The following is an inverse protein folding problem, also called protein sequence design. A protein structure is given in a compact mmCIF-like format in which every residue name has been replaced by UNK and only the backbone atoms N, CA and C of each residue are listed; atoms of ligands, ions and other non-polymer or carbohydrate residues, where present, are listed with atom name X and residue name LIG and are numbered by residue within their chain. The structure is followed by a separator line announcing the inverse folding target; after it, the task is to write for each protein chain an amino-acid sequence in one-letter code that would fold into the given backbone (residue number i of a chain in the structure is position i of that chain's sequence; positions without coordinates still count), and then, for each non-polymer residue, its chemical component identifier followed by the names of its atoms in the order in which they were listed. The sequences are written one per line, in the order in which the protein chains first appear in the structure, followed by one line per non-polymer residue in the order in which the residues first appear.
data_IF_031354491665
#
_entry.id   IF_031354491665
#
_cell.length_a   1.000
_cell.length_b   1.000
_cell.length_c   1.000
_cell.angle_alpha   90.00
_cell.angle_beta   90.00
_cell.angle_gamma   90.00
#
_symmetry.space_group_name_H-M   'P 1'
#
loop_
_entity.id
_entity.type
_entity.pdbx_description
1 polymer ?
#
# COMPACT_ATOMS: atom_id res chain seq x y z
N UNK A 1 6.16 -16.55 -9.19
CA UNK A 1 5.38 -15.22 -8.67
C UNK A 1 4.24 -15.01 -9.66
N UNK A 2 4.52 -15.52 -11.05
CA UNK A 2 3.11 -15.05 -11.46
C UNK A 2 1.69 -16.06 -11.56
N UNK A 3 1.21 -16.85 -10.66
CA UNK A 3 0.13 -17.72 -10.48
C UNK A 3 -1.22 -17.14 -9.91
N UNK A 4 -1.29 -15.60 -9.28
CA UNK A 4 -2.67 -14.96 -9.45
C UNK A 4 -2.95 -14.27 -10.37
N UNK A 5 -2.42 -13.00 -10.79
CA UNK A 5 -2.33 -12.92 -12.06
C UNK A 5 -2.69 -13.14 -12.84
N UNK A 6 -2.70 -14.05 -13.47
CA UNK A 6 -3.21 -14.82 -14.58
C UNK A 6 -4.48 -15.48 -14.65
N UNK A 7 -4.81 -16.09 -13.08
CA UNK A 7 -6.07 -16.37 -12.93
C UNK A 7 -7.74 -15.80 -13.35
N UNK A 8 -8.22 -16.20 -14.15
CA UNK A 8 -9.72 -15.63 -14.42
C UNK A 8 -10.20 -15.01 -13.29
N UNK A 9 -9.96 -15.56 -12.52
CA UNK A 9 -10.98 -15.06 -11.16
C UNK A 9 -10.50 -14.09 -10.48
N UNK A 10 -9.12 -13.73 -10.34
CA UNK A 10 -8.54 -13.29 -9.64
C UNK A 10 -9.17 -11.76 -9.78
N UNK A 11 -9.63 -10.88 -10.70
CA UNK A 11 -10.32 -10.16 -10.79
C UNK A 11 -11.32 -9.16 -10.40
N UNK A 12 -12.16 -10.58 -9.61
CA UNK A 12 -13.27 -10.71 -8.73
C UNK A 12 -12.89 -10.22 -7.51
N UNK A 13 -11.65 -10.98 -6.89
CA UNK A 13 -11.26 -11.05 -5.65
C UNK A 13 -10.70 -9.23 -5.57
N UNK A 14 -10.49 -8.79 -6.61
CA UNK A 14 -9.92 -7.34 -6.90
C UNK A 14 -11.10 -6.21 -6.08
N UNK A 15 -12.41 -6.63 -7.57
CA UNK A 15 -13.24 -5.75 -7.19
C UNK A 15 -14.27 -5.55 -5.82
N UNK A 16 -14.24 -6.93 -5.45
CA UNK A 16 -14.94 -7.04 -4.15
C UNK A 16 -14.15 -6.78 -2.64
N UNK A 17 -12.78 -6.74 -2.84
CA UNK A 17 -11.65 -5.67 -1.65
C UNK A 17 -12.17 -4.45 -2.08
N UNK A 18 -12.16 -3.75 -3.14
CA UNK A 18 -12.28 -2.51 -3.45
C UNK A 18 -13.59 -2.00 -3.24
N UNK A 19 -14.49 -3.07 -3.30
CA UNK A 19 -15.94 -2.47 -2.77
C UNK A 19 -15.92 -2.11 -1.36
N UNK A 20 -15.07 -3.45 -0.71
CA UNK A 20 -15.00 -3.59 0.75
C UNK A 20 -15.00 -2.36 1.07
N UNK A 21 -13.26 -1.52 0.58
CA UNK A 21 -12.75 -0.86 1.41
C UNK A 21 -13.56 0.85 1.40
N UNK A 22 -14.51 0.92 0.07
CA UNK A 22 -15.42 1.52 -0.21
C UNK A 22 -16.63 1.96 1.01
N UNK A 23 -17.03 0.79 1.02
CA UNK A 23 -18.41 0.16 2.45
C UNK A 23 -17.43 1.12 3.92
N UNK A 24 -15.87 0.62 3.99
CA UNK A 24 -15.51 0.47 5.22
C UNK A 24 -15.36 1.97 5.50
N UNK A 25 -14.73 3.06 4.54
CA UNK A 25 -14.81 4.85 4.91
C UNK A 25 -15.90 5.01 4.36
N UNK A 26 -16.98 4.57 4.25
CA UNK A 26 -18.18 5.19 3.99
C UNK A 26 -18.74 6.34 4.80
N UNK A 27 -19.17 7.72 4.60
CA UNK A 27 -19.76 8.11 5.83
C UNK A 27 -20.55 7.81 6.83
N UNK A 28 -21.47 6.49 6.03
CA UNK A 28 -22.32 5.82 7.26
C UNK A 28 -21.58 4.90 8.46
N UNK A 29 -20.44 4.59 7.76
CA UNK A 29 -19.51 3.63 8.33
C UNK A 29 -18.94 4.67 9.56
N UNK A 30 -18.16 5.77 8.92
CA UNK A 30 -17.61 6.75 9.84
C UNK A 30 -17.91 7.40 11.13
N UNK A 31 -19.70 7.58 10.91
CA UNK A 31 -20.78 8.07 11.67
C UNK A 31 -20.52 6.91 13.02
N UNK A 32 -20.29 5.72 12.69
CA UNK A 32 -19.43 5.04 13.93
C UNK A 32 -18.85 5.15 15.14
N UNK A 33 -17.47 5.94 14.78
CA UNK A 33 -16.60 6.52 14.93
C UNK A 33 -16.66 8.10 15.38
N UNK A 34 -17.81 8.76 16.73
CA UNK A 34 -18.01 9.76 16.88
C UNK A 34 -16.00 10.35 17.20
N UNK A 35 -14.91 9.89 17.86
CA UNK A 35 -13.57 10.52 17.56
C UNK A 35 -13.34 10.80 15.97
N UNK A 36 -14.06 10.35 15.35
CA UNK A 36 -13.59 10.58 13.82
C UNK A 36 -14.29 11.60 12.94
N UNK A 37 -15.31 12.12 13.74
CA UNK A 37 -16.20 12.86 13.23
C UNK A 37 -15.78 14.24 12.39
N UNK A 38 -14.70 14.96 13.11
CA UNK A 38 -13.66 15.64 12.52
C UNK A 38 -13.39 15.96 10.79
N UNK A 39 -12.95 14.76 10.42
CA UNK A 39 -12.47 14.39 9.29
C UNK A 39 -13.26 14.89 8.40
N UNK A 40 -13.50 16.04 7.27
CA UNK A 40 -14.35 16.40 6.39
C UNK A 40 -14.31 15.50 5.65
N UNK A 41 -15.93 15.11 4.80
CA UNK A 41 -16.35 14.02 3.66
C UNK A 41 -14.61 13.96 2.71
N UNK A 42 -15.06 15.14 2.34
CA UNK A 42 -13.57 15.61 0.88
C UNK A 42 -12.00 14.73 1.59
N UNK A 43 -11.57 14.29 2.39
CA UNK A 43 -11.14 13.94 3.25
C UNK A 43 -10.77 12.35 3.59
N UNK A 44 -11.97 12.28 3.83
CA UNK A 44 -12.49 10.84 3.76
C UNK A 44 -12.10 10.33 2.00
N UNK A 45 -13.09 10.77 1.00
CA UNK A 45 -12.87 10.69 -0.52
C UNK A 45 -11.69 10.82 -1.07
N UNK A 46 -10.85 11.72 -0.31
CA UNK A 46 -8.93 11.51 -0.70
C UNK A 46 -8.47 10.30 -0.28
N UNK A 47 -9.01 10.29 0.80
CA UNK A 47 -7.92 8.90 1.59
C UNK A 47 -8.31 7.39 1.02
N UNK A 48 -9.85 7.68 0.61
CA UNK A 48 -10.14 5.79 -0.16
C UNK A 48 -9.87 6.01 -1.87
N UNK A 49 -9.94 7.54 -2.29
CA UNK A 49 -8.94 7.21 -3.50
C UNK A 49 -7.68 7.06 -3.54
N UNK A 50 -7.09 7.27 -2.35
CA UNK A 50 -5.61 6.86 -2.36
C UNK A 50 -5.52 5.35 -1.85
N UNK A 51 -6.20 4.53 -1.21
CA UNK A 51 -6.68 3.80 -0.82
C UNK A 51 -6.27 2.60 -2.28
N UNK A 52 -7.65 3.17 -3.01
CA UNK A 52 -8.15 2.15 -4.17
C UNK A 52 -6.60 2.11 -5.74
N UNK A 53 -6.17 3.64 -5.20
CA UNK A 53 -4.93 3.82 -6.16
C UNK A 53 -3.44 3.30 -6.07
N UNK A 54 -3.26 3.45 -5.26
CA UNK A 54 -2.07 3.09 -4.22
C UNK A 54 -2.00 1.93 -3.99
N UNK A 55 -2.46 1.26 -2.43
CA UNK A 55 -2.48 0.54 -2.64
C UNK A 55 -3.18 -1.17 -2.64
N UNK A 56 -4.35 -0.77 -3.43
CA UNK A 56 -5.02 -2.02 -4.26
C UNK A 56 -5.99 -1.21 -5.41
N UNK A 57 -4.90 -1.14 -6.36
CA UNK A 57 -5.46 -0.84 -7.77
C UNK A 57 -6.16 -2.21 -8.43
N UNK A 58 -6.70 -1.57 -9.90
CA UNK A 58 -7.45 -2.73 -10.59
C UNK A 58 -6.02 -3.30 -11.37
N UNK A 59 -6.58 -4.26 -11.78
CA UNK A 59 -6.05 -5.44 -12.55
C UNK A 59 -4.59 -4.79 -13.30
N UNK A 60 -5.03 -3.89 -14.24
CA UNK A 60 -3.75 -3.12 -14.86
C UNK A 60 -2.98 -2.71 -13.87
N UNK A 61 -3.43 -1.96 -12.87
CA UNK A 61 -2.46 -1.26 -11.93
C UNK A 61 -1.86 -2.23 -10.78
N UNK A 62 -2.70 -3.69 -10.58
CA UNK A 62 -2.12 -4.62 -9.90
C UNK A 62 -0.60 -4.72 -11.07
N UNK A 63 -0.97 -5.18 -12.09
CA UNK A 63 0.36 -6.02 -12.49
C UNK A 63 1.40 -4.80 -12.73
N UNK A 64 1.34 -3.31 -13.24
CA UNK A 64 1.98 -2.80 -13.01
C UNK A 64 2.98 -2.25 -12.14
N UNK A 65 2.33 -2.41 -10.88
CA UNK A 65 2.82 -2.47 -9.61
C UNK A 65 3.79 -3.72 -9.15
N UNK A 66 3.32 -4.82 -9.92
CA UNK A 66 4.34 -5.76 -9.48
C UNK A 66 5.17 -6.09 -10.13
N UNK A 67 4.64 -5.72 -11.52
CA UNK A 67 6.58 -6.04 -12.89
C UNK A 67 7.53 -4.51 -11.81
N UNK A 68 7.19 -3.45 -11.49
CA UNK A 68 8.10 -2.36 -10.80
C UNK A 68 8.45 -2.50 -9.25
N UNK A 69 8.02 -3.14 -8.53
CA UNK A 69 8.14 -4.07 -7.54
C UNK A 69 9.41 -5.26 -7.30
N UNK A 70 9.15 -6.07 -7.94
CA UNK A 70 9.54 -7.05 -8.56
C UNK A 70 11.20 -6.24 -9.03
N UNK A 71 11.19 -5.81 -10.06
CA UNK A 71 12.06 -5.08 -10.67
C UNK A 71 13.41 -4.32 -9.34
N UNK A 72 12.43 -3.44 -8.54
CA UNK A 72 12.88 -2.67 -7.45
C UNK A 72 13.42 -3.62 -6.48
N UNK A 73 12.85 -5.06 -6.23
CA UNK A 73 13.35 -6.01 -5.23
C UNK A 73 15.25 -6.46 -5.37
N UNK A 74 14.81 -6.39 -6.66
CA UNK A 74 16.35 -7.29 -7.30
C UNK A 74 17.26 -6.13 -7.76
N UNK A 75 17.13 -5.03 -7.64
CA UNK A 75 18.10 -3.65 -7.45
C UNK A 75 18.45 -3.71 -5.96
N UNK A 76 17.31 -3.55 -5.29
CA UNK A 76 17.89 -3.23 -3.65
C UNK A 76 18.61 -4.49 -3.04
N UNK A 77 18.50 -5.68 -3.46
CA UNK A 77 18.62 -6.99 -3.45
C UNK A 77 20.66 -7.11 -3.58
N UNK A 78 20.77 -5.90 -4.43
CA UNK A 78 22.04 -5.65 -5.11
C UNK A 78 23.11 -4.53 -4.23
N UNK A 79 23.91 -4.93 -3.03
CA UNK A 79 24.58 -3.98 -2.59
C UNK A 79 25.18 -2.98 -3.02
N UNK A 80 26.29 -3.79 -4.33
CA UNK A 80 27.22 -3.08 -5.39
C UNK A 80 26.36 -1.98 -6.14
N UNK A 81 25.44 -2.11 -6.65
CA UNK A 81 24.57 -1.57 -7.24
C UNK A 81 23.92 -0.23 -6.68
N UNK A 82 23.09 -0.47 -5.45
CA UNK A 82 23.06 0.72 -5.20
C UNK A 82 24.20 1.49 -4.63
N UNK A 83 25.26 0.76 -3.57
CA UNK A 83 26.34 1.54 -3.38
C UNK A 83 27.25 2.48 -4.83
N UNK A 84 27.18 1.75 -5.80
CA UNK A 84 27.55 2.37 -6.87
C UNK A 84 26.59 3.76 -7.54
N UNK A 85 25.32 3.75 -6.98
CA UNK A 85 24.42 4.82 -7.28
C UNK A 85 24.87 6.08 -6.78
N UNK A 86 24.80 5.65 -5.44
CA UNK A 86 24.61 6.61 -3.97
C UNK A 86 26.29 7.16 -3.75
N UNK A 87 27.54 6.34 -4.36
CA UNK A 87 28.87 6.81 -4.50
C UNK A 87 28.99 8.32 -5.43
N UNK A 88 28.11 7.56 -6.46
CA UNK A 88 28.18 8.83 -7.55
C UNK A 88 27.02 9.80 -7.22
N UNK A 89 26.46 9.91 -6.24
CA UNK A 89 25.18 10.87 -5.84
C UNK A 89 26.13 11.98 -5.25
N UNK A 90 27.30 11.57 -4.05
CA UNK A 90 28.11 12.60 -3.39
C UNK A 90 27.45 14.10 -2.61
N UNK A 91 27.34 14.99 -3.27
CA UNK A 91 26.48 16.12 -2.75
C UNK A 91 25.51 15.77 -2.24
N UNK A 92 24.56 15.31 -3.31
CA UNK A 92 22.92 14.51 -3.28
C UNK A 92 22.93 13.90 -1.95
N UNK A 93 23.46 13.07 -2.18
CA UNK A 93 23.29 11.74 -0.74
C UNK A 93 23.46 12.56 0.78
N UNK A 94 25.25 13.70 0.99
CA UNK A 94 25.17 14.56 1.95
C UNK A 94 24.22 15.33 2.45
N UNK A 95 23.71 16.24 1.33
CA UNK A 95 22.30 17.12 1.79
C UNK A 95 20.93 16.30 2.28
N UNK A 96 21.11 15.30 1.85
CA UNK A 96 19.95 13.86 2.53
C UNK A 96 20.60 13.83 4.19
N UNK A 97 21.67 13.90 4.39
CA UNK A 97 22.48 14.08 5.97
C UNK A 97 21.82 12.94 6.75
N UNK A 98 21.01 13.25 7.98
CA UNK A 98 20.55 12.47 8.62
C UNK A 98 19.14 11.89 8.40
N UNK A 99 18.15 12.28 7.07
CA UNK A 99 17.09 11.66 6.79
C UNK A 99 17.46 10.44 5.49
N UNK A 100 18.84 10.10 5.11
CA UNK A 100 19.14 9.02 4.53
C UNK A 100 18.29 7.35 4.97
N UNK A 101 19.03 7.65 6.30
CA UNK A 101 18.17 6.13 7.09
C UNK A 101 16.62 6.39 6.67
N UNK A 102 15.96 7.45 7.38
CA UNK A 102 14.57 7.16 7.31
C UNK A 102 13.82 7.31 5.91
N UNK A 103 14.60 7.88 4.67
CA UNK A 103 14.12 7.91 3.19
C UNK A 103 14.41 6.03 2.91
N UNK A 104 15.49 5.60 3.34
CA UNK A 104 15.84 3.62 3.20
C UNK A 104 14.59 3.32 3.65
N UNK A 105 14.10 3.28 5.18
CA UNK A 105 13.33 3.07 5.82
C UNK A 105 11.88 2.92 5.34
N UNK A 106 11.81 4.29 4.99
CA UNK A 106 10.06 4.42 4.25
C UNK A 106 10.56 3.13 3.40
N UNK A 107 11.25 3.87 1.81
CA UNK A 107 11.23 2.73 0.74
C UNK A 107 11.02 1.35 1.09
N UNK A 108 12.05 0.77 2.31
CA UNK A 108 11.75 -0.59 2.62
C UNK A 108 10.49 -0.37 2.95
N UNK A 109 9.43 0.24 3.80
CA UNK A 109 8.50 -0.44 4.42
C UNK A 109 7.11 -0.23 3.17
N UNK A 110 7.37 0.54 2.66
CA UNK A 110 6.10 0.77 1.09
C UNK A 110 6.80 -0.97 0.06
N UNK A 111 7.87 -1.14 0.07
CA UNK A 111 8.48 -2.74 -0.55
C UNK A 111 7.64 -3.90 0.49
N UNK A 112 7.74 -3.70 1.17
CA UNK A 112 7.03 -4.54 2.56
C UNK A 112 6.03 -4.71 2.68
N UNK A 113 5.05 -3.36 2.81
CA UNK A 113 3.44 -3.53 2.68
C UNK A 113 3.55 -3.97 1.16
N UNK A 114 3.68 -4.28 0.55
CA UNK A 114 3.58 -4.55 -0.95
C UNK A 114 3.41 -5.82 -1.00
N UNK A 115 4.87 -6.35 -0.62
CA UNK A 115 4.72 -7.88 -0.30
C UNK A 115 3.62 -8.92 0.81
N UNK A 116 3.60 -7.45 1.89
CA UNK A 116 2.88 -8.47 3.08
C UNK A 116 1.38 -8.35 1.99
N UNK A 117 1.14 -7.24 1.08
CA UNK A 117 -0.52 -7.55 0.67
C UNK A 117 -0.17 -8.53 -0.47
N UNK A 118 0.85 -8.96 -0.94
CA UNK A 118 0.87 -10.41 -1.49
C UNK A 118 0.24 -11.81 -1.21
N UNK A 119 1.25 -11.96 0.04
CA UNK A 119 0.68 -12.60 1.03
C UNK A 119 -0.64 -12.98 1.44
N UNK A 120 -1.22 -11.69 1.57
CA UNK A 120 -2.58 -11.39 1.99
C UNK A 120 -3.71 -12.12 1.01
N UNK A 121 -3.10 -11.59 -0.41
CA UNK A 121 -4.11 -11.78 -1.41
C UNK A 121 -3.72 -13.42 -2.22
N UNK A 122 -2.56 -13.97 -1.64
CA UNK A 122 -2.80 -15.25 -1.96
C UNK A 122 -3.44 -16.34 -0.76
N UNK A 123 -3.72 -15.94 0.40
CA UNK A 123 -4.75 -16.52 1.24
C UNK A 123 -5.88 -16.44 1.41
N UNK A 124 -6.37 -15.03 0.66
CA UNK A 124 -7.88 -14.57 0.30
C UNK A 124 -8.20 -15.35 -0.56
N UNK A 125 -7.75 -15.11 -1.53
CA UNK A 125 -7.85 -15.55 -2.98
C UNK A 125 -8.03 -17.36 -2.89
N UNK A 126 -7.04 -17.91 -2.43
CA UNK A 126 -7.51 -19.31 -2.09
C UNK A 126 -9.16 -19.89 -1.50
N UNK A 127 -9.20 -18.83 -0.63
CA UNK A 127 -11.03 -18.72 0.41
C UNK A 127 -11.88 -18.05 -1.16
N UNK A 128 -11.36 -17.49 -1.64
CA UNK A 128 -12.33 -16.67 -2.86
C UNK A 128 -12.94 -17.94 -3.61
N UNK A 129 -11.85 -18.40 -4.30
CA UNK A 129 -11.62 -19.57 -5.64
C UNK A 129 -13.23 -20.42 -5.30
N UNK A 130 -12.56 -20.80 -3.65
CA UNK A 130 -13.69 -21.84 -3.40
C UNK A 130 -15.08 -21.52 -3.19
N UNK A 131 -15.27 -20.46 -2.76
CA UNK A 131 -16.79 -19.46 -3.15
C UNK A 131 -17.10 -19.28 -4.28
N UNK A 132 -15.95 -18.94 -4.98
CA UNK A 132 -16.76 -18.53 -6.56
C UNK A 132 -16.80 -20.34 -7.87
N UNK A 133 -15.95 -21.19 -6.57
CA UNK A 133 -16.71 -22.43 -7.35
C UNK A 133 -18.52 -23.15 -6.72
N UNK A 134 -18.77 -22.41 -5.84
CA UNK A 134 -19.96 -22.57 -5.06
C UNK A 134 -20.69 -22.01 -5.51
N UNK A 135 -20.58 -20.85 -6.46
CA UNK A 135 -21.68 -19.90 -7.15
C UNK A 135 -21.88 -18.71 -6.05
N UNK A 136 -20.77 -18.39 -5.17
CA UNK A 136 -21.21 -17.12 -4.29
C UNK A 136 -20.76 -15.87 -5.38
N UNK A 137 -21.38 -14.89 -4.67
CA UNK A 137 -21.00 -13.59 -5.35
C UNK A 137 -20.28 -12.80 -4.33
N UNK A 138 -18.86 -12.40 -4.24
CA UNK A 138 -17.37 -12.13 -3.59
C UNK A 138 -18.28 -10.70 -3.19
N UNK A 139 -18.69 -10.16 -3.90
CA UNK A 139 -19.43 -8.26 -3.89
C UNK A 139 -20.04 -8.22 -2.47
N UNK A 140 -20.94 -9.70 -2.42
CA UNK A 140 -21.54 -9.63 -1.16
C UNK A 140 -20.83 -9.42 0.21
N UNK A 141 -21.52 -8.27 0.84
CA UNK A 141 -20.13 -8.10 2.19
C UNK A 141 -20.25 -9.38 3.16
N UNK A 142 -21.61 -10.11 2.96
CA UNK A 142 -21.41 -11.39 4.16
C UNK A 142 -20.23 -12.57 3.49
N UNK A 143 -20.56 -12.74 1.98
CA UNK A 143 -19.71 -13.24 1.61
C UNK A 143 -18.31 -12.77 1.68
N UNK A 144 -17.77 -11.69 1.51
CA UNK A 144 -16.13 -11.02 1.37
C UNK A 144 -16.00 -11.29 3.03
N UNK A 145 -16.75 -11.45 4.15
CA UNK A 145 -16.77 -11.56 4.97
C UNK A 145 -15.68 -12.93 5.55
N UNK A 146 -16.47 -13.98 4.65
CA UNK A 146 -15.64 -15.15 4.91
C UNK A 146 -14.17 -15.06 4.08
N UNK A 147 -13.97 -14.45 3.48
CA UNK A 147 -12.39 -14.41 2.55
C UNK A 147 -12.10 -13.76 3.27
N UNK A 148 -12.22 -12.54 3.99
CA UNK A 148 -11.36 -11.57 4.66
C UNK A 148 -11.06 -12.37 6.30
N UNK A 149 -11.60 -13.46 6.88
CA UNK A 149 -11.56 -14.16 8.03
C UNK A 149 -10.66 -15.15 7.73
N UNK A 150 -10.71 -15.53 6.36
CA UNK A 150 -9.66 -16.85 6.17
C UNK A 150 -7.67 -16.17 6.57
N UNK A 151 -7.82 -14.80 6.15
CA UNK A 151 -6.22 -14.61 6.92
C UNK A 151 -6.36 -14.37 8.44
N UNK A 152 -5.44 -15.27 9.13
CA UNK A 152 -4.82 -15.28 10.35
C UNK A 152 -4.53 -13.51 11.26
N UNK A 153 -5.02 -13.16 12.36
CA UNK A 153 -5.40 -12.06 13.16
C UNK A 153 -3.84 -11.66 13.16
N UNK A 154 -2.65 -12.31 13.34
CA UNK A 154 -1.46 -11.98 13.23
C UNK A 154 -0.66 -11.38 11.60
N UNK A 155 -1.09 -12.26 10.70
CA UNK A 155 -0.67 -11.34 9.45
C UNK A 155 -1.62 -9.97 8.63
N UNK A 156 -2.83 -9.98 9.63
CA UNK A 156 -3.88 -9.09 9.43
C UNK A 156 -3.49 -7.86 9.95
N UNK A 157 -2.96 -8.04 11.07
CA UNK A 157 -2.49 -7.04 12.18
C UNK A 157 -1.03 -6.47 11.75
N UNK A 158 -0.25 -7.53 11.38
CA UNK A 158 0.67 -7.23 10.19
C UNK A 158 0.78 -6.03 9.40
N UNK A 159 -0.31 -6.58 8.02
CA UNK A 159 -0.75 -5.46 7.51
C UNK A 159 -1.27 -4.51 7.53
N UNK A 160 -1.84 -3.79 8.27
CA UNK A 160 -2.34 -3.19 9.18
C UNK A 160 -1.51 -2.38 9.68
N UNK A 161 -0.62 -2.72 10.63
CA UNK A 161 0.43 -2.28 10.82
C UNK A 161 1.40 -1.13 10.09
N UNK A 162 2.01 -2.40 8.50
CA UNK A 162 2.90 -2.12 7.54
C UNK A 162 2.02 -0.76 6.88
N UNK A 163 0.41 -0.58 6.79
CA UNK A 163 -0.10 0.25 6.34
C UNK A 163 -0.37 1.41 7.08
N UNK A 164 -0.24 1.38 8.52
CA UNK A 164 -0.39 2.83 8.95
C UNK A 164 1.29 3.43 9.07
N UNK A 165 2.19 2.12 9.16
CA UNK A 165 3.67 2.95 9.07
C UNK A 165 4.06 3.60 7.53
N UNK A 166 3.44 2.85 6.20
CA UNK A 166 3.58 3.61 5.37
C UNK A 166 2.82 5.06 5.48
N UNK A 167 1.58 5.45 5.60
CA UNK A 167 1.00 6.43 6.06
C UNK A 167 1.60 7.56 6.68
N UNK A 168 1.69 7.07 7.92
CA UNK A 168 2.73 8.04 8.71
C UNK A 168 4.23 8.69 7.90
N UNK A 169 4.99 7.85 7.03
CA UNK A 169 6.10 8.16 6.38
C UNK A 169 5.56 9.23 5.32
N UNK A 170 4.44 9.34 4.79
CA UNK A 170 3.46 10.14 3.79
C UNK A 170 2.98 11.43 4.28
N UNK A 171 2.64 10.79 5.54
CA UNK A 171 2.54 12.48 6.21
C UNK A 171 3.72 13.28 6.67
N UNK A 172 5.00 13.16 6.85
CA UNK A 172 6.15 13.51 6.85
C UNK A 172 6.51 14.20 5.93
N UNK A 173 6.23 15.37 5.50
CA UNK A 173 6.20 16.46 4.41
C UNK A 173 8.01 16.74 4.47
N UNK A 174 8.69 16.97 5.08
CA UNK A 174 10.19 17.12 5.13
C UNK A 174 10.96 15.96 4.51
N UNK A 175 10.33 14.95 5.38
CA UNK A 175 10.94 13.60 4.84
C UNK A 175 10.73 13.29 2.99
N UNK A 176 9.79 13.45 2.88
CA UNK A 176 9.27 13.25 1.73
C UNK A 176 9.79 14.20 0.49
N UNK A 177 10.01 15.19 0.57
CA UNK A 177 10.31 16.15 -0.50
C UNK A 177 12.18 15.76 -0.59
N UNK A 178 12.72 15.02 0.46
CA UNK A 178 14.28 14.75 0.79
C UNK A 178 14.12 13.76 0.14
N UNK A 179 13.38 12.63 -0.30
CA UNK A 179 13.34 11.53 -0.55
C UNK A 179 13.09 11.65 -2.19
N UNK A 180 12.31 12.36 -2.32
CA UNK A 180 11.89 13.01 -3.90
C UNK A 180 13.29 13.59 -4.44
N UNK A 181 13.81 13.92 -3.99
CA UNK A 181 15.18 14.76 -4.38
C UNK A 181 16.24 13.91 -4.87
N UNK A 182 16.48 13.04 -3.61
CA UNK A 182 17.22 11.70 -3.65
C UNK A 182 16.84 10.64 -5.05
N UNK A 183 15.52 10.55 -5.22
CA UNK A 183 15.20 9.60 -6.38
C UNK A 183 15.31 10.15 -7.90
N UNK A 184 15.33 11.77 -7.85
CA UNK A 184 15.41 12.30 -9.27
C UNK A 184 16.67 12.45 -9.46
N UNK A 185 17.82 12.28 -8.02
CA UNK A 185 19.48 12.46 -8.58
C UNK A 185 19.58 10.93 -8.97
N UNK A 186 18.80 9.85 -8.23
CA UNK A 186 19.22 8.46 -8.65
C UNK A 186 18.86 7.60 -10.24
N UNK A 187 17.54 8.58 -10.34
CA UNK A 187 17.12 8.29 -11.91
C UNK A 187 18.03 9.35 -12.65
N UNK A 188 18.32 10.41 -12.60
CA UNK A 188 19.31 10.76 -13.23
C UNK A 188 20.52 10.31 -13.67
N UNK A 189 20.86 9.44 -12.47
CA UNK A 189 22.28 8.60 -13.04
C UNK A 189 22.62 7.79 -13.29
N UNK A 190 21.50 6.70 -13.03
CA UNK A 190 21.05 5.53 -13.71
C UNK A 190 20.34 5.68 -15.44
N UNK A 191 20.02 6.46 -15.67
CA UNK A 191 20.06 6.85 -17.03
C UNK A 191 20.91 7.29 -17.93
N UNK A 192 21.79 7.96 -17.20
CA UNK A 192 22.89 7.87 -17.80
C UNK A 192 24.56 6.86 -17.71
N UNK A 193 23.60 5.64 -16.90
CA UNK A 193 24.62 4.96 -17.04
C UNK A 193 23.42 3.27 -17.52
N UNK A 194 23.03 3.42 -19.10
CA UNK A 194 22.18 2.35 -19.23
C UNK A 194 22.68 0.85 -19.61
N UNK A 195 24.44 0.76 -19.40
CA UNK A 195 24.86 -0.31 -19.63
C UNK A 195 25.04 -0.94 -17.93
N UNK A 196 24.39 -0.06 -17.28
CA UNK A 196 24.32 -1.07 -15.66
C UNK A 196 23.27 -0.84 -15.44
N UNK A 197 22.14 -0.19 -15.23
CA UNK A 197 21.01 -0.20 -14.86
C UNK A 197 19.95 -0.09 -16.03
N UNK A 198 18.76 -1.67 -16.07
CA UNK A 198 17.71 -1.30 -16.84
C UNK A 198 16.66 -0.49 -16.67
N UNK A 199 16.23 -0.46 -18.01
CA UNK A 199 14.76 0.33 -18.10
C UNK A 199 13.63 -0.08 -16.69
N UNK A 200 13.60 -1.31 -16.71
CA UNK A 200 12.70 -1.90 -15.73
C UNK A 200 13.28 -0.98 -14.55
N UNK A 201 14.35 -1.35 -13.82
CA UNK A 201 15.32 -0.68 -12.80
C UNK A 201 14.81 0.88 -12.68
N UNK A 202 14.97 1.24 -14.03
CA UNK A 202 14.33 3.11 -13.68
C UNK A 202 13.30 3.26 -13.27
N UNK A 203 12.02 2.48 -14.32
CA UNK A 203 10.76 2.73 -14.03
C UNK A 203 10.25 2.28 -12.86
N UNK A 204 10.57 1.59 -12.39
CA UNK A 204 10.40 0.83 -11.08
C UNK A 204 10.64 1.81 -9.83
N UNK A 205 11.74 3.22 -9.79
CA UNK A 205 12.00 4.02 -8.99
C UNK A 205 11.61 5.16 -9.46
N UNK A 206 11.11 5.36 -10.88
CA UNK A 206 10.17 6.16 -10.91
C UNK A 206 8.37 5.73 -10.61
N UNK A 207 8.32 4.79 -10.58
CA UNK A 207 7.18 4.32 -9.90
C UNK A 207 6.66 4.96 -8.03
N UNK A 208 8.22 4.40 -7.97
CA UNK A 208 7.79 4.33 -6.71
C UNK A 208 7.63 6.18 -5.63
N UNK A 209 8.98 6.97 -6.90
CA UNK A 209 8.77 8.42 -7.07
C UNK A 209 7.08 8.90 -6.37
N UNK A 210 6.42 8.52 -7.81
CA UNK A 210 4.77 8.99 -8.25
C UNK A 210 4.16 8.29 -7.24
N UNK A 211 4.47 7.22 -6.62
CA UNK A 211 3.91 6.67 -5.07
C UNK A 211 3.82 7.38 -4.33
N UNK A 212 5.44 8.29 -3.58
CA UNK A 212 5.23 8.74 -2.94
C UNK A 212 4.86 10.61 -3.07
N UNK A 213 5.00 10.94 -4.33
CA UNK A 213 4.12 12.10 -4.96
C UNK A 213 3.03 12.23 -4.64
N UNK A 214 2.35 11.48 -4.94
CA UNK A 214 0.53 11.16 -4.21
C UNK A 214 0.52 11.56 -2.79
N UNK A 215 1.16 10.60 -2.47
CA UNK A 215 1.26 10.27 -0.57
C UNK A 215 1.04 11.97 0.02
N UNK A 216 2.29 12.68 -0.50
CA UNK A 216 2.16 14.14 -0.36
C UNK A 216 0.70 14.77 -0.81
N UNK A 217 0.37 14.81 -1.61
CA UNK A 217 -0.89 15.54 -2.43
C UNK A 217 -2.07 15.03 -0.69
N UNK A 218 -2.29 13.76 -0.67
CA UNK A 218 -2.92 13.21 0.85
C UNK A 218 -3.37 14.37 1.91
N UNK A 219 -1.79 14.73 2.01
CA UNK A 219 -1.46 15.53 3.34
C UNK A 219 -1.05 16.78 3.27
N UNK A 220 -1.53 17.22 2.06
CA UNK A 220 -1.14 18.96 1.79
C UNK A 220 -1.97 19.81 2.84
N UNK A 221 -1.86 20.78 3.48
CA UNK A 221 -2.82 21.55 3.89
C UNK A 221 -3.03 21.11 5.06
N UNK A 222 -2.31 19.78 5.68
CA UNK A 222 -3.37 19.37 7.14
C UNK A 222 -2.36 19.91 8.38
N UNK A 223 -2.68 20.22 9.31
CA UNK A 223 -2.13 19.91 10.42
C UNK A 223 -1.66 18.58 11.04
N UNK A 224 -0.63 18.99 12.05
CA UNK A 224 -0.16 17.38 12.23
C UNK A 224 -1.29 16.41 13.04
N UNK A 225 -1.98 17.44 14.01
CA UNK A 225 -3.10 16.91 14.45
C UNK A 225 -4.09 16.35 13.57
N UNK A 226 -4.70 16.89 12.26
CA UNK A 226 -4.97 16.32 11.49
C UNK A 226 -4.60 14.83 10.68
N UNK A 227 -3.56 14.85 10.48
CA UNK A 227 -2.62 13.89 10.27
C UNK A 227 -2.70 12.16 11.50
N UNK A 228 -2.65 12.91 12.28
CA UNK A 228 -2.08 11.86 13.59
C UNK A 228 -4.01 11.10 13.60
N UNK A 229 -4.87 12.34 13.34
CA UNK A 229 -6.30 11.59 13.09
C UNK A 229 -6.40 10.78 12.27
N UNK A 230 -6.32 11.41 11.19
CA UNK A 230 -6.28 10.39 10.06
C UNK A 230 -5.65 8.76 10.42
N UNK A 231 -4.48 8.99 11.11
CA UNK A 231 -3.92 7.35 11.07
C UNK A 231 -4.28 6.77 12.00
N UNK A 232 -4.99 7.48 12.70
CA UNK A 232 -5.85 6.39 14.18
C UNK A 232 -7.06 6.28 13.39
N UNK A 233 -7.57 6.51 12.22
CA UNK A 233 -9.24 6.63 11.49
C UNK A 233 -8.43 5.04 10.92
N UNK A 234 -7.45 5.33 9.83
CA UNK A 234 -7.58 3.87 9.51
C UNK A 234 -6.65 2.82 10.51
N UNK A 235 -6.05 3.14 11.55
CA UNK A 235 -5.77 2.19 12.19
C UNK A 235 -6.79 1.63 13.03
N UNK A 236 -7.83 2.02 13.77
CA UNK A 236 -9.17 1.92 14.02
C UNK A 236 -9.62 1.14 12.87
N UNK A 237 -10.81 2.02 11.96
CA UNK A 237 -11.39 1.76 10.91
C UNK A 237 -11.11 -0.11 10.57
N UNK A 238 -9.55 -0.36 10.04
CA UNK A 238 -9.41 -1.79 9.30
C UNK A 238 -9.15 -2.87 10.32
N UNK A 239 -8.58 -2.56 12.39
CA UNK A 239 -8.99 -3.39 12.96
C UNK A 239 -10.37 -4.15 12.81
N UNK A 240 -11.17 -3.06 13.11
CA UNK A 240 -12.59 -3.06 13.65
C UNK A 240 -13.05 -3.86 12.77
N UNK A 241 -12.78 -3.62 11.35
CA UNK A 241 -13.66 -4.06 9.91
C UNK A 241 -13.27 -6.04 10.17
N UNK A 242 -11.41 -5.96 10.26
CA UNK A 242 -11.31 -7.15 10.31
C UNK A 242 -12.00 -8.10 11.69
N UNK A 243 -11.84 -8.01 13.25
CA UNK A 243 -12.05 -8.07 13.62
C UNK A 243 -14.28 -8.33 13.71
N UNK A 244 -14.91 -7.48 13.23
CA UNK A 244 -15.99 -8.45 13.29
C UNK A 244 -16.56 -8.99 12.12
N UNK A 245 -15.53 -8.81 10.68
CA UNK A 245 -15.77 -9.77 9.70
C UNK A 245 -15.58 -11.63 10.49
N UNK A 246 -14.17 -11.65 11.20
CA UNK A 246 -14.04 -13.10 12.28
C UNK A 246 -15.37 -13.20 13.15
N UNK A 247 -16.04 -12.40 13.99
CA UNK A 247 -16.89 -12.27 14.95
C UNK A 247 -18.18 -12.45 14.05
N UNK A 248 -18.16 -12.45 13.06
CA UNK A 248 -19.93 -12.67 12.22
C UNK A 248 -19.67 -14.22 11.65
N UNK A 249 -18.34 -14.60 10.74
CA UNK A 249 -18.33 -15.83 10.29
C UNK A 249 -17.84 -17.19 10.98
N UNK A 250 -18.05 -16.04 12.85
CA UNK A 250 -17.83 -17.16 13.79
C UNK A 250 -19.50 -17.74 13.99
N UNK A 251 -20.01 -17.12 13.92
CA UNK A 251 -21.51 -16.86 14.98
C UNK A 251 -22.55 -17.61 13.43
N UNK A 252 -22.28 -17.35 12.32
CA UNK A 252 -23.18 -18.10 11.15
C UNK A 252 -21.93 -19.41 11.25
N UNK A 253 -21.20 -20.07 11.78
CA UNK A 253 -21.26 -20.76 12.03
C UNK A 253 -21.48 -22.13 13.03
N UNK A 254 -22.41 -21.76 14.00
CA UNK A 254 -23.21 -21.66 15.22
C UNK A 254 -24.62 -21.80 14.54
#
# INVERSE_FOLDING_TARGET
MGSLLNDPEFPKLIRAYRSSLRRRYSADNIKRYPRFSDISSARVELLVKYFLELLYPELEGRIRLDGAFSSLAGFVQSPSKVFGVLGSLGTAVFKLGRYLKSAFQAGFAALHTYVTAHKFEDLMFAKAKELLDQGADLEKSEVFDYVLASVSPHDADAFRNDIVKLFRTLSNHELLSKIRDLMDAVVRTMKAKPKLYSHEEVSGILLGAGILARGEELFQGMSRSEMDLILEAIETIEKDSFYEALDRTKLSRK
#
